data_IF_751480817804
#
_entry.id   IF_751480817804
#
_cell.length_a   1.000
_cell.length_b   1.000
_cell.length_c   1.000
_cell.angle_alpha   90.00
_cell.angle_beta   90.00
_cell.angle_gamma   90.00
#
_symmetry.space_group_name_H-M   'P 1'
#
loop_
_entity.id
_entity.type
_entity.pdbx_description
1 polymer ?
#
# COMPACT_ATOMS: atom_id res chain seq x y z
N UNK A 1 44.06 -2.62 38.31
CA UNK A 1 44.87 -3.47 37.51
C UNK A 1 43.10 -4.13 37.27
N UNK A 2 43.44 -4.69 35.71
CA UNK A 2 43.51 -4.13 34.22
C UNK A 2 42.48 -4.07 33.31
N UNK A 3 41.70 -2.96 33.00
CA UNK A 3 42.18 -2.89 31.31
C UNK A 3 42.22 -3.85 30.45
N UNK A 4 41.25 -3.67 29.57
CA UNK A 4 41.80 -3.88 27.85
C UNK A 4 41.02 -5.24 27.36
N UNK A 5 40.43 -5.20 26.43
CA UNK A 5 39.91 -4.67 25.25
C UNK A 5 38.65 -5.74 24.42
N UNK A 6 38.08 -5.54 23.35
CA UNK A 6 38.08 -5.37 22.31
C UNK A 6 37.27 -4.86 21.31
N UNK A 7 37.33 -3.97 20.41
CA UNK A 7 36.70 -3.02 19.70
C UNK A 7 36.72 -4.01 18.37
N UNK A 8 35.30 -4.06 17.82
CA UNK A 8 35.46 -4.35 16.21
C UNK A 8 34.45 -3.22 15.33
N UNK A 9 35.32 -1.98 15.23
CA UNK A 9 34.60 -1.20 13.97
C UNK A 9 34.86 -1.92 12.97
N UNK A 10 34.05 -2.66 12.07
CA UNK A 10 34.17 -2.79 10.39
C UNK A 10 33.74 -1.52 9.89
N UNK A 11 34.93 -1.27 8.93
CA UNK A 11 34.45 -0.13 7.83
C UNK A 11 33.93 -0.87 6.71
N UNK A 12 33.17 -0.28 6.42
CA UNK A 12 32.90 -0.33 4.96
C UNK A 12 32.46 0.49 4.31
N UNK A 13 33.34 0.59 3.43
CA UNK A 13 33.94 1.85 2.13
C UNK A 13 32.90 1.25 0.93
N UNK A 14 32.78 2.60 0.34
CA UNK A 14 31.33 2.77 -0.62
C UNK A 14 31.93 1.33 -2.01
N UNK A 15 30.16 1.06 -2.45
CA UNK A 15 30.50 1.49 -3.69
C UNK A 15 29.30 1.96 -4.39
N UNK A 16 29.24 3.26 -4.85
CA UNK A 16 28.00 3.97 -5.70
C UNK A 16 27.82 3.72 -6.71
N UNK A 17 26.52 2.62 -7.06
CA UNK A 17 26.19 2.76 -8.32
C UNK A 17 24.44 2.56 -8.26
N UNK A 18 23.96 3.37 -9.23
CA UNK A 18 22.78 3.63 -9.30
C UNK A 18 21.91 2.80 -9.69
N UNK A 19 20.82 3.16 -8.89
CA UNK A 19 19.51 2.66 -8.77
C UNK A 19 17.69 3.78 -8.54
N UNK A 20 17.40 4.36 -9.06
CA UNK A 20 16.16 5.01 -8.68
C UNK A 20 15.37 3.91 -8.37
N UNK A 21 14.93 3.67 -7.39
CA UNK A 21 13.66 3.15 -5.93
C UNK A 21 12.87 4.30 -5.69
N UNK A 22 11.78 4.81 -6.38
CA UNK A 22 10.72 5.28 -6.18
C UNK A 22 10.28 5.27 -4.80
N UNK A 23 9.95 6.33 -4.32
CA UNK A 23 9.16 7.19 -3.11
C UNK A 23 7.34 6.40 -3.49
N UNK A 24 6.96 4.92 -3.55
CA UNK A 24 5.99 4.20 -3.51
C UNK A 24 5.94 3.28 -1.84
N UNK A 25 5.85 4.30 -1.46
CA UNK A 25 5.16 3.96 0.27
C UNK A 25 3.76 3.45 0.36
N UNK A 26 2.91 3.97 -0.72
CA UNK A 26 1.71 3.33 -0.65
C UNK A 26 1.41 2.00 -1.24
N UNK A 27 2.26 1.58 -2.06
CA UNK A 27 2.07 0.43 -3.10
C UNK A 27 3.04 -0.64 -2.52
N UNK A 28 4.05 -0.34 -1.46
CA UNK A 28 4.61 -1.69 -1.09
C UNK A 28 4.05 -2.55 0.25
N UNK A 29 3.26 -1.91 0.46
CA UNK A 29 2.30 -2.70 1.60
C UNK A 29 1.34 -3.50 1.38
N UNK A 30 0.81 -3.25 0.03
CA UNK A 30 0.29 -4.46 -1.08
C UNK A 30 0.48 -5.50 -1.00
N UNK A 31 1.65 -5.77 -1.24
CA UNK A 31 2.53 -6.86 -1.78
C UNK A 31 3.05 -7.67 -0.89
N UNK A 32 2.58 -7.63 0.95
CA UNK A 32 3.10 -8.13 1.53
C UNK A 32 2.01 -9.38 2.41
N UNK A 33 0.56 -9.16 1.69
CA UNK A 33 -0.42 -9.27 2.47
C UNK A 33 -1.39 -10.20 1.30
N UNK A 34 -0.83 -10.90 0.03
CA UNK A 34 -1.24 -11.76 -0.70
C UNK A 34 -0.71 -13.40 -0.29
N UNK A 35 -1.34 -14.13 -0.32
CA UNK A 35 -1.11 -15.88 0.18
C UNK A 35 -0.21 -15.97 -1.09
N UNK A 36 0.28 -16.30 -1.64
CA UNK A 36 1.37 -16.73 -2.88
C UNK A 36 0.71 -18.00 -3.52
N UNK A 37 0.10 -18.17 -4.48
CA UNK A 37 -0.60 -19.39 -4.80
C UNK A 37 1.05 -19.86 -5.76
N UNK A 38 1.98 -20.50 -5.02
CA UNK A 38 3.22 -21.12 -6.12
C UNK A 38 2.45 -22.36 -6.94
N UNK A 39 2.05 -22.02 -8.13
CA UNK A 39 2.44 -22.78 -9.84
C UNK A 39 3.45 -22.94 -9.56
N UNK A 40 3.51 -24.32 -8.84
CA UNK A 40 4.68 -25.11 -9.58
C UNK A 40 4.47 -25.71 -11.17
N UNK A 41 5.42 -24.79 -11.91
CA UNK A 41 5.52 -25.36 -13.53
C UNK A 41 6.41 -26.98 -13.24
N UNK A 42 5.10 -27.95 -13.21
CA UNK A 42 4.85 -28.77 -13.68
C UNK A 42 5.33 -28.73 -15.25
N UNK A 43 6.32 -28.95 -16.22
CA UNK A 43 6.25 -29.73 -17.27
C UNK A 43 6.01 -30.85 -17.88
N UNK A 44 4.67 -31.10 -18.28
CA UNK A 44 4.60 -32.34 -19.17
C UNK A 44 3.63 -32.12 -20.64
N UNK A 45 5.13 -32.31 -21.39
CA UNK A 45 4.72 -32.68 -22.55
C UNK A 45 3.07 -33.16 -23.20
N UNK A 46 2.86 -32.23 -23.98
CA UNK A 46 1.49 -32.64 -24.66
C UNK A 46 1.56 -33.14 -25.72
N UNK A 47 1.04 -34.82 -25.55
CA UNK A 47 1.05 -35.22 -27.00
C UNK A 47 -0.40 -35.60 -27.38
N UNK A 48 -0.60 -35.14 -28.60
CA UNK A 48 -1.73 -34.71 -29.40
C UNK A 48 -2.32 -36.03 -29.81
N UNK A 49 -3.84 -36.55 -28.90
CA UNK A 49 -5.01 -37.18 -29.51
C UNK A 49 -6.11 -37.55 -28.77
N UNK A 50 -7.19 -37.17 -29.53
CA UNK A 50 -8.54 -37.56 -29.32
C UNK A 50 -9.32 -36.48 -28.48
N UNK A 51 -9.84 -35.56 -29.50
CA UNK A 51 -11.78 -35.48 -29.19
C UNK A 51 -12.42 -36.52 -29.24
N UNK A 52 -12.95 -36.20 -27.91
CA UNK A 52 -14.73 -36.51 -28.14
C UNK A 52 -15.89 -35.80 -27.11
N UNK A 53 -16.72 -35.51 -27.67
CA UNK A 53 -17.75 -34.32 -27.07
C UNK A 53 -18.72 -35.60 -26.77
N UNK A 54 -19.37 -35.19 -25.43
CA UNK A 54 -20.63 -35.74 -25.38
C UNK A 54 -22.25 -34.72 -24.72
N UNK A 55 -22.94 -34.60 -25.87
CA UNK A 55 -24.34 -34.58 -25.78
C UNK A 55 -24.72 -33.35 -23.91
N UNK A 56 -24.71 -32.21 -24.14
CA UNK A 56 -26.09 -31.53 -22.70
C UNK A 56 -27.70 -31.72 -23.75
N UNK A 57 -28.34 -32.72 -23.22
CA UNK A 57 -29.44 -32.73 -23.45
C UNK A 57 -30.24 -31.79 -21.84
N UNK A 58 -31.47 -30.68 -22.42
CA UNK A 58 -32.19 -30.03 -21.87
C UNK A 58 -32.97 -30.84 -20.83
N UNK A 59 -33.43 -30.90 -20.12
CA UNK A 59 -34.58 -31.20 -19.22
C UNK A 59 -34.97 -29.85 -17.88
N UNK A 60 -36.23 -29.69 -17.89
CA UNK A 60 -36.58 -28.55 -16.96
C UNK A 60 -37.27 -29.08 -15.72
N UNK A 61 -37.55 -27.61 -14.69
CA UNK A 61 -38.88 -28.38 -13.53
C UNK A 61 -38.64 -28.32 -12.08
N UNK A 62 -39.02 -28.55 -11.42
CA UNK A 62 -39.61 -26.72 -10.65
C UNK A 62 -39.16 -26.20 -9.55
N UNK A 63 -40.05 -25.03 -9.19
CA UNK A 63 -39.69 -24.24 -7.80
C UNK A 63 -39.38 -24.68 -6.80
N UNK A 64 -38.91 -24.07 -5.80
CA UNK A 64 -39.06 -24.04 -4.24
C UNK A 64 -38.65 -22.52 -3.63
N UNK A 65 -40.02 -22.17 -3.46
CA UNK A 65 -40.01 -20.35 -2.57
C UNK A 65 -39.26 -20.27 -1.77
N UNK A 66 -38.35 -18.89 -1.12
CA UNK A 66 -38.26 -18.44 0.16
C UNK A 66 -37.21 -17.80 -0.01
N UNK A 67 -37.35 -16.26 0.14
CA UNK A 67 -36.53 -15.24 0.65
C UNK A 67 -35.65 -14.70 -0.49
N UNK A 68 -36.18 -13.72 -1.17
CA UNK A 68 -35.33 -13.10 -2.24
C UNK A 68 -35.55 -11.55 -2.52
N UNK A 69 -36.60 -11.29 -1.58
CA UNK A 69 -37.18 -10.22 -2.03
C UNK A 69 -36.75 -9.06 -0.60
N UNK A 70 -35.36 -8.70 -0.86
CA UNK A 70 -34.71 -7.41 -0.51
C UNK A 70 -33.17 -7.48 -0.99
N UNK A 71 -33.13 -7.76 -1.97
CA UNK A 71 -31.75 -7.25 -2.33
C UNK A 71 -32.10 -6.16 -3.92
N UNK A 72 -33.12 -5.31 -4.28
CA UNK A 72 -33.73 -4.57 -5.09
C UNK A 72 -33.28 -3.17 -4.57
N UNK A 73 -32.71 -2.48 -4.13
CA UNK A 73 -32.60 -0.93 -4.01
C UNK A 73 -31.42 -0.51 -3.14
N UNK A 74 -30.08 -0.31 -3.94
CA UNK A 74 -28.86 0.78 -4.04
C UNK A 74 -28.01 0.59 -4.89
N UNK A 75 -28.20 0.50 -6.18
CA UNK A 75 -27.23 0.69 -7.43
C UNK A 75 -26.71 1.59 -7.57
N UNK A 76 -26.88 2.76 -6.93
CA UNK A 76 -26.58 4.10 -7.09
C UNK A 76 -25.50 4.71 -6.35
N UNK A 77 -24.47 4.39 -6.04
CA UNK A 77 -23.36 4.47 -5.11
C UNK A 77 -22.24 5.22 -6.73
N UNK A 78 -22.02 6.20 -7.16
CA UNK A 78 -20.75 6.78 -7.52
C UNK A 78 -19.25 5.97 -7.19
N UNK A 79 -19.39 4.78 -8.23
CA UNK A 79 -18.01 4.23 -7.11
C UNK A 79 -16.75 5.11 -7.73
N UNK A 80 -16.77 5.73 -8.32
CA UNK A 80 -15.64 7.22 -8.61
C UNK A 80 -15.62 8.03 -7.52
N UNK A 81 -17.02 8.44 -6.98
CA UNK A 81 -16.80 9.18 -6.03
C UNK A 81 -15.46 9.28 -4.71
N UNK A 82 -15.22 10.37 -4.30
CA UNK A 82 -13.73 10.68 -3.28
C UNK A 82 -14.33 10.08 -2.08
N UNK A 83 -15.76 10.06 -1.43
CA UNK A 83 -16.34 9.36 -0.08
C UNK A 83 -16.85 7.88 -0.30
N UNK A 84 -16.30 7.01 -1.74
CA UNK A 84 -16.52 5.86 -1.78
C UNK A 84 -14.99 4.89 -1.15
N UNK A 85 -15.53 3.91 -0.75
CA UNK A 85 -14.44 2.69 -0.21
C UNK A 85 -15.15 1.68 -0.70
N UNK A 86 -14.47 0.87 -1.62
CA UNK A 86 -14.47 -0.18 -2.02
C UNK A 86 -14.69 -1.62 -1.27
N UNK A 87 -13.81 -1.45 -0.25
CA UNK A 87 -13.24 -2.35 1.26
C UNK A 87 -14.44 -2.79 2.04
N UNK A 88 -15.14 -1.33 1.96
CA UNK A 88 -16.89 -1.61 2.97
C UNK A 88 -18.38 -1.86 1.80
N UNK A 89 -17.71 -2.01 0.90
CA UNK A 89 -19.23 -2.46 0.07
C UNK A 89 -19.40 -3.82 -0.54
N UNK A 90 -20.33 -4.44 0.24
CA UNK A 90 -20.55 -5.73 -0.06
C UNK A 90 -21.15 -6.27 -1.25
N UNK A 91 -20.75 -5.44 -2.39
CA UNK A 91 -21.14 -5.59 -3.75
C UNK A 91 -19.97 -5.02 -4.65
N UNK A 92 -18.66 -4.69 -4.09
CA UNK A 92 -17.75 -5.02 -4.35
C UNK A 92 -16.74 -6.05 -5.00
N UNK A 93 -16.01 -6.05 -5.79
CA UNK A 93 -15.04 -7.05 -5.53
C UNK A 93 -13.71 -7.09 -4.45
N UNK A 94 -13.78 -6.01 -4.12
CA UNK A 94 -12.48 -6.10 -3.15
C UNK A 94 -12.83 -5.98 -1.46
N UNK A 95 -14.21 -6.10 -1.40
CA UNK A 95 -14.61 -5.90 -0.44
C UNK A 95 -14.22 -6.55 0.62
N UNK A 96 -13.77 -6.26 2.24
CA UNK A 96 -13.10 -7.32 2.96
C UNK A 96 -14.26 -7.68 4.01
N UNK A 97 -14.47 -8.52 4.13
CA UNK A 97 -15.81 -9.07 4.98
C UNK A 97 -15.35 -8.74 6.72
N UNK A 98 -16.35 -8.88 7.09
CA UNK A 98 -16.31 -8.39 8.48
C UNK A 98 -15.55 -10.30 9.23
N UNK A 99 -15.26 -10.92 8.62
CA UNK A 99 -14.91 -12.05 9.31
C UNK A 99 -13.36 -11.95 9.45
N UNK A 100 -12.86 -11.31 8.10
CA UNK A 100 -11.44 -11.26 7.28
C UNK A 100 -10.91 -9.88 8.13
N UNK A 101 -12.01 -9.01 8.73
CA UNK A 101 -11.34 -7.72 9.01
C UNK A 101 -10.95 -8.29 10.83
N UNK A 102 -11.99 -8.83 11.41
CA UNK A 102 -11.51 -9.82 12.75
C UNK A 102 -10.55 -10.67 12.57
N UNK A 103 -9.88 -11.37 11.31
CA UNK A 103 -8.91 -12.01 11.57
C UNK A 103 -7.39 -11.11 11.50
N UNK A 104 -7.67 -10.72 10.79
CA UNK A 104 -6.48 -9.56 10.55
C UNK A 104 -5.88 -8.62 11.70
N UNK A 105 -7.21 -7.92 12.76
CA UNK A 105 -7.03 -7.43 13.12
C UNK A 105 -6.53 -8.12 14.73
N UNK A 106 -6.93 -9.44 14.71
CA UNK A 106 -6.70 -10.34 16.14
C UNK A 106 -5.08 -10.84 15.53
N UNK A 107 -4.49 -10.77 14.23
CA UNK A 107 -2.98 -11.04 14.09
C UNK A 107 -2.14 -9.44 14.19
N UNK A 108 -2.61 -8.26 13.87
CA UNK A 108 -2.36 -7.36 14.51
C UNK A 108 -2.65 -7.02 16.13
N UNK A 109 -3.21 -7.87 17.13
CA UNK A 109 -3.16 -7.51 18.93
C UNK A 109 -1.58 -8.12 19.00
N UNK A 110 -1.58 -9.18 18.11
CA UNK A 110 -0.16 -10.24 18.33
C UNK A 110 0.96 -8.80 18.50
N UNK A 111 0.88 -8.74 16.73
CA UNK A 111 1.71 -7.35 16.34
C UNK A 111 2.52 -6.29 17.33
N UNK A 112 1.14 -6.04 17.58
CA UNK A 112 0.69 -4.71 18.46
C UNK A 112 1.66 -5.01 20.20
N UNK A 113 1.35 -6.58 20.52
CA UNK A 113 2.08 -6.43 21.61
C UNK A 113 3.42 -7.04 21.78
N UNK A 114 3.48 -7.52 20.31
CA UNK A 114 5.47 -7.64 20.39
C UNK A 114 6.39 -6.66 20.09
N UNK A 115 5.45 -5.29 19.58
CA UNK A 115 5.92 -4.09 19.35
C UNK A 115 5.93 -3.17 20.91
N UNK A 116 4.95 -3.74 21.63
CA UNK A 116 4.89 -3.11 22.64
C UNK A 116 6.17 -3.32 23.53
N UNK A 117 6.22 -4.74 23.20
CA UNK A 117 7.44 -5.50 24.40
C UNK A 117 8.66 -5.20 23.95
N UNK A 118 9.01 -4.51 22.85
CA UNK A 118 9.80 -4.38 22.13
C UNK A 118 10.81 -2.91 22.37
N UNK A 119 9.29 -2.12 23.03
CA UNK A 119 10.08 -0.56 23.73
C UNK A 119 9.12 0.56 22.21
N UNK A 120 8.35 -0.08 21.59
CA UNK A 120 7.53 0.76 20.43
C UNK A 120 6.09 0.46 20.38
N UNK A 121 5.72 1.96 20.66
CA UNK A 121 4.11 2.38 19.82
C UNK A 121 3.62 1.75 18.52
N UNK A 122 2.84 0.80 18.66
CA UNK A 122 2.18 0.63 17.15
C UNK A 122 0.52 0.52 17.59
N UNK A 123 -0.17 1.85 16.39
CA UNK A 123 -1.03 2.02 16.13
C UNK A 123 -2.12 1.23 15.91
N UNK A 124 -3.39 1.74 16.57
CA UNK A 124 -4.80 0.73 15.63
C UNK A 124 -4.83 1.27 14.21
N UNK A 125 -4.93 0.37 13.65
CA UNK A 125 -5.09 0.76 12.44
C UNK A 125 -5.43 -0.35 11.54
N UNK A 126 -5.92 -0.08 10.49
CA UNK A 126 -6.64 -0.99 9.88
C UNK A 126 -6.69 0.09 7.97
N UNK A 127 -5.57 -1.03 7.24
CA UNK A 127 -5.26 -0.96 5.66
C UNK A 127 -6.55 -0.82 4.96
N UNK A 128 -7.62 -0.91 5.12
CA UNK A 128 -8.63 -1.23 4.26
C UNK A 128 -9.34 0.56 4.74
N UNK A 129 -9.08 0.95 5.67
CA UNK A 129 -9.20 2.77 5.54
C UNK A 129 -8.04 3.39 5.29
N UNK A 130 -7.05 3.23 4.81
CA UNK A 130 -5.77 3.64 4.57
C UNK A 130 -5.15 4.52 5.60
N UNK A 131 -5.17 3.74 6.82
CA UNK A 131 -4.48 4.10 7.99
C UNK A 131 -2.74 3.37 8.19
N UNK A 132 -2.05 4.02 8.61
CA UNK A 132 -0.75 3.61 8.66
C UNK A 132 -0.63 3.19 10.37
N UNK A 133 0.48 1.82 10.88
CA UNK A 133 0.87 1.54 12.24
C UNK A 133 1.65 2.44 12.87
N UNK A 134 2.76 3.31 12.25
CA UNK A 134 3.71 3.72 12.58
C UNK A 134 3.17 4.90 13.18
N UNK A 135 3.55 5.58 14.38
CA UNK A 135 3.67 6.78 14.98
C UNK A 135 4.26 8.11 13.58
N UNK A 136 3.29 8.69 13.47
CA UNK A 136 3.83 10.00 13.30
C UNK A 136 4.95 11.09 13.38
N UNK A 137 5.47 11.81 12.92
CA UNK A 137 6.71 12.97 13.11
C UNK A 137 7.67 11.99 14.14
N UNK A 138 8.04 10.92 14.02
CA UNK A 138 9.39 10.14 14.40
C UNK A 138 10.46 11.15 13.58
N UNK A 139 11.84 11.11 14.37
CA UNK A 139 13.03 11.28 13.75
C UNK A 139 13.12 10.22 12.42
N UNK A 140 14.29 10.59 12.22
CA UNK A 140 14.65 9.14 10.79
C UNK A 140 15.03 8.01 11.68
N UNK A 141 15.82 8.77 12.61
CA UNK A 141 17.02 7.20 13.25
C UNK A 141 15.77 6.00 13.98
N UNK A 142 14.88 7.20 15.00
CA UNK A 142 13.45 6.37 15.57
C UNK A 142 12.69 5.39 14.22
N UNK A 143 12.47 6.10 13.28
CA UNK A 143 11.49 5.51 12.04
C UNK A 143 12.50 4.37 11.79
N UNK A 144 13.15 4.33 11.71
CA UNK A 144 14.32 3.43 11.24
C UNK A 144 14.37 1.97 12.21
N UNK A 145 14.54 1.99 13.61
CA UNK A 145 14.36 1.57 14.71
C UNK A 145 12.97 0.94 14.81
N UNK A 146 11.84 1.56 14.45
CA UNK A 146 10.75 1.23 14.18
C UNK A 146 10.01 0.34 13.41
N UNK A 147 10.78 0.72 12.53
CA UNK A 147 10.55 -0.36 11.00
C UNK A 147 11.44 -1.96 11.17
N UNK A 148 12.69 -1.69 11.99
CA UNK A 148 13.26 -2.64 12.37
C UNK A 148 13.21 -3.66 12.87
N UNK A 149 12.47 -3.11 14.45
CA UNK A 149 11.22 -3.84 15.14
C UNK A 149 10.34 -4.56 14.72
N UNK A 150 9.48 -4.15 13.19
CA UNK A 150 8.35 -4.51 12.65
C UNK A 150 8.44 -5.56 12.03
N UNK A 151 9.89 -4.98 10.78
CA UNK A 151 10.19 -6.48 9.73
C UNK A 151 11.29 -7.33 9.69
N UNK A 152 12.24 -7.10 11.30
CA UNK A 152 13.54 -7.26 11.12
C UNK A 152 14.88 -6.67 10.79
N UNK A 153 15.97 -6.85 10.86
CA UNK A 153 17.38 -5.63 10.84
C UNK A 153 17.16 -5.61 9.33
N UNK A 154 17.44 -6.22 8.52
CA UNK A 154 17.71 -5.95 6.86
C UNK A 154 15.95 -5.19 6.29
N UNK A 155 15.85 -4.70 6.13
CA UNK A 155 14.78 -4.21 6.01
C UNK A 155 14.55 -3.84 4.11
N UNK A 156 15.52 -4.40 3.23
CA UNK A 156 15.31 -5.14 1.71
C UNK A 156 15.33 -6.40 1.53
N UNK A 157 15.38 -6.94 2.73
CA UNK A 157 15.12 -8.74 2.84
C UNK A 157 14.41 -8.82 3.99
N UNK A 158 12.82 -8.47 4.36
CA UNK A 158 11.93 -8.54 5.33
C UNK A 158 11.94 -9.99 5.65
N UNK A 159 12.53 -10.12 6.97
CA UNK A 159 12.48 -11.53 7.85
C UNK A 159 13.57 -11.34 9.08
N UNK A 160 11.75 -11.59 9.98
CA UNK A 160 11.96 -11.49 11.45
C UNK A 160 10.76 -10.59 11.92
N UNK A 161 11.78 -9.95 13.36
CA UNK A 161 10.51 -8.91 13.72
C UNK A 161 9.68 -9.14 14.12
N UNK A 162 8.44 -8.12 14.73
CA UNK A 162 7.70 -8.38 14.90
C UNK A 162 6.21 -9.01 13.93
N UNK A 163 6.08 -8.48 12.89
CA UNK A 163 5.86 -9.01 11.90
C UNK A 163 5.66 -10.77 11.42
N UNK A 164 6.60 -10.70 11.84
CA UNK A 164 7.24 -12.81 11.52
C UNK A 164 6.53 -13.62 12.80
N UNK A 165 6.52 -13.08 13.95
CA UNK A 165 5.57 -12.97 15.35
C UNK A 165 4.06 -13.38 14.97
N UNK A 166 3.69 -12.71 14.69
CA UNK A 166 2.01 -11.97 13.99
C UNK A 166 1.58 -13.77 12.65
N UNK A 167 2.76 -13.67 11.97
CA UNK A 167 2.41 -14.54 11.04
C UNK A 167 2.55 -16.05 11.23
N UNK A 168 3.23 -16.33 12.54
CA UNK A 168 3.66 -17.71 12.90
C UNK A 168 2.28 -17.95 13.87
N UNK A 169 1.80 -16.99 14.68
CA UNK A 169 0.74 -16.86 15.56
C UNK A 169 -0.15 -17.16 14.63
N UNK A 170 -1.02 -16.44 13.65
CA UNK A 170 -1.77 -16.37 13.00
C UNK A 170 -1.67 -18.22 12.03
N UNK A 171 -0.78 -18.95 12.00
CA UNK A 171 -0.22 -20.05 11.10
C UNK A 171 -0.86 -20.79 12.07
N UNK A 172 -0.30 -20.85 13.40
CA UNK A 172 -0.42 -21.75 14.31
C UNK A 172 -1.88 -21.75 15.07
N UNK A 173 -2.50 -20.48 15.27
CA UNK A 173 -4.57 -20.43 15.56
C UNK A 173 -4.77 -21.52 13.77
N UNK A 174 -4.37 -20.83 12.44
CA UNK A 174 -5.23 -22.01 11.43
C UNK A 174 -5.25 -22.94 11.72
N UNK A 175 -3.70 -23.63 12.10
CA UNK A 175 -3.35 -24.88 12.08
C UNK A 175 -3.72 -25.69 13.65
N UNK A 176 -4.72 -24.53 14.47
CA UNK A 176 -5.65 -25.19 15.67
C UNK A 176 -7.18 -25.27 15.23
N UNK A 177 -7.85 -25.25 14.03
CA UNK A 177 -8.54 -24.90 13.38
C UNK A 177 -9.64 -23.76 14.15
N UNK A 178 -8.78 -22.87 14.82
CA UNK A 178 -9.35 -21.41 15.44
C UNK A 178 -8.65 -20.46 15.01
N UNK A 179 -8.85 -19.26 13.83
CA UNK A 179 -8.42 -18.41 13.34
C UNK A 179 -7.94 -17.46 14.85
N UNK A 180 -6.67 -16.84 14.88
CA UNK A 180 -6.99 -15.61 15.67
C UNK A 180 -8.25 -14.33 15.26
N UNK A 181 -8.70 -13.67 16.30
CA UNK A 181 -10.16 -13.08 15.96
C UNK A 181 -9.80 -11.71 17.11
N UNK A 182 -10.10 -10.53 16.82
CA UNK A 182 -10.50 -9.79 17.10
C UNK A 182 -11.74 -8.79 17.06
N UNK A 183 -12.46 -8.04 17.96
CA UNK A 183 -13.33 -7.11 17.66
C UNK A 183 -13.20 -6.11 16.70
N UNK A 184 -13.92 -6.04 15.60
CA UNK A 184 -14.06 -5.27 14.56
C UNK A 184 -14.47 -3.37 15.29
N UNK A 185 -14.09 -2.63 14.91
CA UNK A 185 -14.08 -1.53 15.11
C UNK A 185 -15.81 -0.89 14.43
N UNK A 186 -16.64 -0.17 14.80
CA UNK A 186 -17.67 0.31 14.17
C UNK A 186 -16.85 1.21 13.06
N UNK A 187 -17.24 1.14 11.29
CA UNK A 187 -16.84 2.46 10.88
C UNK A 187 -16.84 3.60 11.27
N UNK A 188 -16.43 4.46 11.16
CA UNK A 188 -16.60 5.76 11.58
C UNK A 188 -17.06 7.07 10.28
N UNK A 189 -18.43 6.76 10.02
CA UNK A 189 -18.62 7.47 8.54
C UNK A 189 -17.78 9.03 8.51
N UNK A 190 -17.34 9.68 9.35
CA UNK A 190 -16.49 10.94 9.55
C UNK A 190 -15.21 11.40 9.41
N UNK A 191 -14.93 10.23 9.28
CA UNK A 191 -13.53 9.94 9.01
C UNK A 191 -13.17 10.04 7.76
N UNK A 192 -12.40 10.59 6.64
CA UNK A 192 -12.04 10.75 5.50
C UNK A 192 -11.64 9.43 4.93
N UNK A 193 -12.12 8.99 3.78
CA UNK A 193 -11.31 7.88 2.83
C UNK A 193 -10.14 8.03 2.66
N UNK A 194 -9.69 7.05 2.11
CA UNK A 194 -8.24 7.34 1.26
C UNK A 194 -8.41 8.34 0.06
N UNK A 195 -9.55 8.04 -0.52
CA UNK A 195 -9.26 9.22 -1.79
C UNK A 195 -9.78 10.95 -1.74
N UNK A 196 -10.16 10.26 -0.66
CA UNK A 196 -10.24 11.95 0.05
C UNK A 196 -8.95 12.25 0.32
N UNK A 197 -8.25 11.62 1.54
CA UNK A 197 -6.97 12.14 1.71
C UNK A 197 -5.81 12.26 0.78
N UNK A 198 -6.25 11.60 -0.13
CA UNK A 198 -5.14 11.55 -1.81
C UNK A 198 -5.71 13.13 -2.37
N UNK A 199 -6.87 13.39 -2.18
CA UNK A 199 -7.43 14.67 -3.21
C UNK A 199 -7.05 15.62 -2.09
N UNK A 200 -6.96 16.16 -0.78
CA UNK A 200 -6.00 17.09 0.17
C UNK A 200 -4.85 16.18 0.06
N UNK A 201 -3.98 15.90 -0.36
CA UNK A 201 -2.57 15.91 -0.73
C UNK A 201 -2.26 16.78 -2.18
N UNK A 202 -3.18 16.02 -2.98
CA UNK A 202 -3.13 16.33 -4.17
C UNK A 202 -3.19 18.10 -4.20
N UNK A 203 -3.77 18.43 -3.21
CA UNK A 203 -4.36 20.03 -3.21
C UNK A 203 -3.62 20.79 -2.54
N UNK A 204 -2.03 20.21 -1.84
CA UNK A 204 -1.09 20.20 -1.23
C UNK A 204 -0.23 20.82 -2.65
N UNK A 205 0.23 19.81 -3.15
CA UNK A 205 1.35 19.28 -4.73
C UNK A 205 0.20 20.52 -5.67
N UNK A 206 -0.28 20.61 -5.77
CA UNK A 206 -1.02 21.58 -6.70
C UNK A 206 -1.06 23.71 -6.15
N UNK A 207 -0.79 23.35 -4.93
CA UNK A 207 -0.82 24.58 -4.37
C UNK A 207 1.05 24.74 -4.47
N UNK A 208 1.83 24.13 -4.12
CA UNK A 208 3.08 24.20 -4.19
C UNK A 208 3.78 24.45 -5.73
N UNK A 209 3.12 23.25 -6.71
CA UNK A 209 3.58 23.64 -8.22
C UNK A 209 2.93 25.10 -8.31
N UNK A 210 1.95 25.59 -8.06
CA UNK A 210 1.22 26.74 -8.55
C UNK A 210 2.55 28.19 -8.33
N UNK A 211 2.92 27.93 -6.96
CA UNK A 211 3.99 28.66 -6.32
C UNK A 211 5.12 28.51 -7.12
N UNK A 212 5.37 27.53 -7.67
CA UNK A 212 6.92 27.27 -8.84
C UNK A 212 6.66 27.46 -9.91
N UNK A 213 5.24 27.83 -10.40
CA UNK A 213 4.73 28.50 -12.24
C UNK A 213 5.05 27.73 -12.90
N UNK A 214 4.60 26.15 -12.18
CA UNK A 214 4.25 24.97 -12.83
C UNK A 214 3.02 24.37 -12.98
N UNK A 215 2.32 24.48 -14.00
CA UNK A 215 0.59 23.69 -14.22
C UNK A 215 0.57 22.24 -13.39
N UNK A 216 -0.03 22.04 -12.43
CA UNK A 216 -0.54 20.22 -12.01
C UNK A 216 -1.52 19.82 -12.28
N UNK A 217 -1.84 19.02 -13.13
CA UNK A 217 -3.32 18.70 -13.74
C UNK A 217 -4.01 18.38 -12.64
N UNK A 218 -5.56 18.16 -12.23
CA UNK A 218 -6.27 17.21 -11.61
C UNK A 218 -6.47 16.37 -11.82
N UNK A 219 -6.37 14.99 -10.88
CA UNK A 219 -6.02 13.40 -11.37
C UNK A 219 -6.44 13.07 -10.52
N UNK A 220 -7.15 11.57 -10.62
CA UNK A 220 -7.16 10.65 -9.78
C UNK A 220 -6.86 9.12 -10.21
N UNK A 221 -6.42 9.01 -8.99
CA UNK A 221 -5.49 7.70 -9.20
C UNK A 221 -6.27 6.56 -9.31
N UNK A 222 -7.84 6.33 -8.83
CA UNK A 222 -8.71 5.12 -9.41
C UNK A 222 -9.79 5.58 -9.91
N UNK A 223 -9.60 6.89 -10.61
CA UNK A 223 -10.35 6.84 -11.99
C UNK A 223 -9.90 6.10 -12.94
N UNK A 224 -10.64 5.38 -13.77
CA UNK A 224 -10.25 4.96 -15.31
C UNK A 224 -9.27 5.89 -16.19
N UNK A 225 -10.52 6.96 -16.31
CA UNK A 225 -10.05 7.99 -17.32
C UNK A 225 -8.56 8.69 -17.13
N UNK A 226 -7.96 8.21 -15.99
CA UNK A 226 -6.66 8.86 -15.93
C UNK A 226 -5.85 7.11 -15.77
N UNK A 227 -6.29 6.20 -15.66
CA UNK A 227 -4.97 5.26 -15.71
C UNK A 227 -4.99 4.72 -17.39
N UNK A 228 -5.53 5.15 -18.33
CA UNK A 228 -5.19 4.80 -19.48
C UNK A 228 -3.94 5.37 -19.86
N UNK A 229 -3.53 7.04 -18.98
CA UNK A 229 -2.49 7.72 -19.66
C UNK A 229 -1.19 7.42 -19.21
N UNK A 230 -1.16 6.58 -18.01
CA UNK A 230 -0.15 6.12 -17.39
C UNK A 230 1.14 5.18 -17.33
N UNK A 231 0.44 4.71 -18.84
CA UNK A 231 1.16 3.79 -19.57
C UNK A 231 0.93 2.13 -18.79
N UNK A 232 0.42 1.67 -17.51
CA UNK A 232 -0.13 1.30 -17.06
C UNK A 232 -0.18 -0.25 -17.74
N UNK A 233 -1.05 -0.02 -18.85
CA UNK A 233 -1.83 -1.29 -19.74
C UNK A 233 -1.35 -0.85 -21.15
N UNK A 234 -0.31 -0.49 -21.32
CA UNK A 234 0.47 -0.35 -22.84
C UNK A 234 1.76 0.32 -22.66
N UNK A 235 2.91 -0.73 -22.66
CA UNK A 235 4.32 -0.70 -22.35
C UNK A 235 5.38 0.22 -22.98
N UNK A 236 4.39 0.13 -24.53
CA UNK A 236 5.42 1.20 -25.52
C UNK A 236 4.71 2.66 -25.05
N UNK A 237 3.35 2.84 -24.48
CA UNK A 237 3.00 4.12 -24.23
C UNK A 237 3.91 5.31 -23.68
N UNK A 238 4.06 6.59 -24.37
CA UNK A 238 4.82 7.46 -23.10
C UNK A 238 4.58 7.44 -22.28
N UNK A 239 5.30 7.23 -21.10
CA UNK A 239 5.04 7.77 -19.55
C UNK A 239 4.87 9.02 -19.09
N UNK A 240 3.93 9.17 -19.84
CA UNK A 240 3.14 10.83 -19.08
C UNK A 240 2.19 10.59 -18.09
N UNK A 241 2.82 11.41 -16.90
CA UNK A 241 2.16 11.85 -15.71
C UNK A 241 1.36 12.29 -15.69
N UNK A 242 0.03 11.99 -15.43
CA UNK A 242 -1.18 12.35 -15.86
C UNK A 242 -1.40 13.68 -15.12
N UNK A 243 -0.91 14.09 -13.97
CA UNK A 243 -0.36 15.66 -13.71
C UNK A 243 0.27 16.38 -14.55
N UNK A 244 0.91 16.16 -15.68
CA UNK A 244 1.89 16.99 -16.22
C UNK A 244 0.74 17.10 -17.45
N UNK A 245 1.40 18.53 -17.77
CA UNK A 245 0.63 19.34 -18.77
C UNK A 245 1.03 18.71 -20.31
N UNK A 246 0.42 18.29 -21.62
CA UNK A 246 1.02 18.16 -22.52
C UNK A 246 1.36 19.25 -23.55
N UNK A 247 2.73 18.71 -24.32
CA UNK A 247 3.25 19.32 -25.33
C UNK A 247 4.16 20.66 -24.80
N UNK A 248 4.72 19.86 -23.57
CA UNK A 248 5.84 20.98 -22.63
C UNK A 248 7.01 19.92 -23.95
N UNK A 249 8.26 20.85 -24.31
CA UNK A 249 8.90 20.54 -24.29
C UNK A 249 10.18 20.30 -23.29
N UNK A 250 11.45 19.17 -23.68
CA UNK A 250 11.91 18.38 -22.93
C UNK A 250 12.68 18.91 -21.72
N UNK A 251 12.94 20.23 -21.90
CA UNK A 251 13.38 21.31 -20.96
C UNK A 251 12.29 21.55 -19.67
N UNK A 252 11.27 21.83 -20.21
CA UNK A 252 9.93 22.65 -19.58
C UNK A 252 9.39 21.26 -18.54
N UNK A 253 9.58 19.70 -19.22
CA UNK A 253 9.28 18.76 -18.73
C UNK A 253 10.19 18.74 -17.26
N UNK A 254 11.60 18.76 -17.56
CA UNK A 254 12.77 18.65 -17.03
C UNK A 254 12.20 19.42 -15.84
N UNK A 255 12.27 21.08 -16.17
CA UNK A 255 11.93 21.82 -14.76
C UNK A 255 10.71 21.57 -14.09
N UNK A 256 9.66 21.29 -14.62
CA UNK A 256 8.07 20.86 -13.75
C UNK A 256 8.86 19.61 -12.99
N UNK A 257 9.40 18.18 -13.75
CA UNK A 257 10.25 17.32 -12.88
C UNK A 257 10.86 17.56 -11.49
N UNK A 258 12.08 18.57 -12.14
CA UNK A 258 12.57 19.56 -10.35
C UNK A 258 11.52 19.75 -9.48
N UNK A 259 10.05 20.63 -9.99
CA UNK A 259 10.10 21.08 -9.09
C UNK A 259 9.02 20.44 -8.41
N UNK A 260 8.32 19.20 -8.82
CA UNK A 260 7.53 18.37 -8.14
C UNK A 260 8.66 17.45 -7.24
N UNK A 261 9.42 16.72 -7.51
CA UNK A 261 10.23 15.74 -7.50
C UNK A 261 11.27 16.53 -6.04
N UNK A 262 11.75 17.39 -7.01
CA UNK A 262 12.76 18.26 -5.92
C UNK A 262 14.52 17.31 -6.70
N UNK A 263 15.34 17.76 -5.59
CA UNK A 263 16.84 16.80 -5.81
C UNK A 263 17.11 16.67 -4.29
N UNK A 264 16.48 16.31 -3.65
CA UNK A 264 16.53 15.66 -2.05
C UNK A 264 17.37 14.35 -2.31
N UNK A 265 18.11 14.55 -1.36
CA UNK A 265 19.20 13.13 -1.22
C UNK A 265 18.00 12.33 -0.34
N UNK A 266 18.42 10.90 -0.27
CA UNK A 266 17.58 9.63 0.11
C UNK A 266 18.87 9.71 1.78
N UNK A 267 17.51 8.76 2.67
CA UNK A 267 17.84 8.41 4.00
C UNK A 267 18.19 9.40 4.76
N UNK A 268 19.25 9.61 5.95
CA UNK A 268 19.66 10.43 6.75
C UNK A 268 19.87 11.97 6.19
N UNK A 269 20.06 12.00 4.53
CA UNK A 269 20.54 13.32 3.84
C UNK A 269 18.93 13.66 3.29
N UNK A 270 18.18 13.29 3.85
CA UNK A 270 16.76 13.57 2.54
C UNK A 270 16.31 14.62 4.27
N UNK A 271 15.77 15.93 2.81
CA UNK A 271 15.35 17.11 3.63
C UNK A 271 14.13 17.41 2.90
N UNK A 272 12.98 17.19 3.56
CA UNK A 272 11.81 17.59 2.81
C UNK A 272 11.30 19.16 2.17
N UNK A 273 12.39 20.22 2.31
CA UNK A 273 12.67 21.31 1.62
C UNK A 273 13.41 21.16 0.37
N UNK A 274 14.40 19.90 0.04
CA UNK A 274 15.25 19.72 -1.24
C UNK A 274 13.61 18.63 -1.63
N UNK A 275 12.84 18.40 -1.73
CA UNK A 275 12.06 16.83 -2.23
C UNK A 275 11.22 17.85 -3.03
N UNK A 276 10.77 18.64 -3.39
CA UNK A 276 10.65 19.51 -4.05
C UNK A 276 8.65 19.49 -3.68
N UNK A 277 7.69 19.88 -4.26
CA UNK A 277 6.34 19.55 -4.16
C UNK A 277 5.87 18.16 -3.45
N UNK A 278 6.49 17.25 -3.70
CA UNK A 278 6.09 16.22 -3.06
C UNK A 278 6.41 16.07 -1.55
N UNK A 279 7.65 16.92 -1.55
CA UNK A 279 8.20 16.56 0.11
C UNK A 279 7.51 17.59 0.81
N UNK A 280 6.96 18.91 0.16
CA UNK A 280 6.45 19.88 1.09
C UNK A 280 4.87 18.84 1.35
N UNK A 281 4.27 18.69 0.48
CA UNK A 281 2.31 18.19 0.35
C UNK A 281 3.04 16.87 1.43
N UNK A 282 4.30 16.37 1.70
CA UNK A 282 4.09 15.21 3.03
C UNK A 282 4.68 15.80 4.18
N UNK A 283 5.47 16.47 4.06
CA UNK A 283 5.91 17.49 5.33
C UNK A 283 4.35 18.47 6.13
N UNK A 284 3.35 18.89 4.95
CA UNK A 284 2.70 19.72 5.32
C UNK A 284 1.44 18.79 5.96
N UNK A 285 1.01 17.34 5.43
CA UNK A 285 -0.09 16.68 5.94
C UNK A 285 0.60 16.10 6.97
N UNK A 286 1.76 16.17 7.34
CA UNK A 286 2.38 15.92 9.03
C UNK A 286 2.98 14.11 8.43
N UNK A 287 2.80 13.84 7.48
CA UNK A 287 3.29 12.17 6.68
C UNK A 287 4.98 12.08 6.91
N UNK A 288 5.52 13.21 7.06
CA UNK A 288 6.67 12.92 6.85
C UNK A 288 7.72 12.36 8.48
N UNK A 289 8.22 11.19 8.50
CA UNK A 289 8.97 10.71 9.49
C UNK A 289 10.54 10.60 9.19
N UNK A 290 11.04 12.34 9.34
CA UNK A 290 12.27 12.28 9.02
C UNK A 290 12.74 13.89 9.24
N UNK A 291 12.40 14.71 10.54
CA UNK A 291 12.74 15.75 10.88
C UNK A 291 13.97 15.65 11.63
#
# INVERSE_FOLDING_TARGET
MNVQRIAAIAAITGAVLGGASIVALGAAAYTAGQPQATAEIVSSEIDDSARQQPDQTSAAAPAAAGHSSQLAAASGTDTNAADYNPYLDPLNADYVTPEARSEWLGKQAVIRKCMTDAGFEYLDWQWWLGNDAQPKGLDYESSILWTQALYGPDIYNPGGGCADVGSAAEAAARAAGEPLSAPVPEDDPTLPTERQEWLDFQDLVRACMTEAGQEYLYWEWWNPEYGAQAGIADPEAPLALPAQPAGLSESEKAEWSLALDGDAGLGAAYRWEDAGCWGRAVHESGNDNMH
#
